data_IF_541752227788
#
_entry.id   IF_541752227788
#
_cell.length_a   1.000
_cell.length_b   1.000
_cell.length_c   1.000
_cell.angle_alpha   90.00
_cell.angle_beta   90.00
_cell.angle_gamma   90.00
#
_symmetry.space_group_name_H-M   'P 1'
#
loop_
_entity.id
_entity.type
_entity.pdbx_description
1 polymer ?
#
# COMPACT_ATOMS: atom_id res chain seq x y z
N UNK A 1 -12.69 20.79 -6.61
CA UNK A 1 -11.80 21.11 -7.97
C UNK A 1 -12.16 19.76 -9.27
N UNK A 2 -12.38 20.31 -10.16
CA UNK A 2 -12.59 19.05 -11.14
C UNK A 2 -11.29 18.31 -10.92
N UNK A 3 -11.64 16.65 -11.08
CA UNK A 3 -10.44 15.89 -10.95
C UNK A 3 -9.18 15.70 -12.59
N UNK A 4 -8.76 14.47 -12.55
CA UNK A 4 -8.05 14.23 -13.20
C UNK A 4 -8.39 13.38 -14.88
N UNK A 5 -9.75 13.10 -14.67
CA UNK A 5 -10.26 12.53 -15.66
C UNK A 5 -10.78 13.20 -16.53
N UNK A 6 -10.17 14.08 -17.17
CA UNK A 6 -10.10 15.00 -18.17
C UNK A 6 -8.41 15.38 -19.24
N UNK A 7 -8.41 16.06 -20.20
CA UNK A 7 -7.54 16.57 -21.73
C UNK A 7 -6.82 17.18 -20.58
N UNK A 8 -7.67 17.93 -19.67
CA UNK A 8 -6.43 19.52 -19.29
C UNK A 8 -6.96 19.46 -17.85
N UNK A 9 -5.78 20.06 -16.62
CA UNK A 9 -5.87 20.37 -15.29
C UNK A 9 -5.56 21.38 -15.07
N UNK A 10 -6.19 22.61 -14.02
CA UNK A 10 -5.49 23.14 -13.49
C UNK A 10 -4.67 23.43 -12.42
N UNK A 11 -3.41 23.16 -11.73
CA UNK A 11 -3.05 23.20 -10.68
C UNK A 11 -2.18 24.05 -9.89
N UNK A 12 -1.98 24.16 -8.48
CA UNK A 12 -0.91 25.25 -8.22
C UNK A 12 0.70 24.23 -8.09
N UNK A 13 1.46 25.54 -8.61
CA UNK A 13 2.90 24.20 -8.29
C UNK A 13 3.02 24.05 -7.55
N UNK A 14 3.04 24.92 -6.21
CA UNK A 14 3.37 23.74 -4.86
C UNK A 14 2.59 22.49 -4.60
N UNK A 15 1.54 22.06 -5.45
CA UNK A 15 0.95 20.58 -5.04
C UNK A 15 1.39 19.93 -6.37
N UNK A 16 2.57 20.23 -7.20
CA UNK A 16 2.73 19.93 -8.41
C UNK A 16 4.71 19.06 -7.96
N UNK A 17 4.63 17.35 -8.64
CA UNK A 17 5.75 16.62 -8.62
C UNK A 17 6.07 16.65 -9.84
N UNK A 18 7.86 16.84 -10.31
CA UNK A 18 8.70 16.66 -10.93
C UNK A 18 8.15 15.07 -11.38
N UNK A 19 7.68 14.33 -12.64
CA UNK A 19 8.00 12.74 -13.08
C UNK A 19 9.42 12.61 -12.80
N UNK A 20 9.99 11.04 -11.90
CA UNK A 20 11.00 10.73 -12.33
C UNK A 20 11.62 10.11 -13.84
N UNK A 21 12.73 10.83 -13.84
CA UNK A 21 13.12 10.20 -15.39
C UNK A 21 12.79 8.94 -15.68
N UNK A 22 12.53 8.65 -16.64
CA UNK A 22 12.82 7.16 -16.95
C UNK A 22 11.00 6.29 -16.79
N UNK A 23 10.20 7.51 -16.38
CA UNK A 23 8.75 7.27 -15.96
C UNK A 23 8.01 7.44 -17.08
N UNK A 24 6.86 6.64 -18.31
CA UNK A 24 5.88 7.43 -18.87
C UNK A 24 5.13 7.77 -17.84
N UNK A 25 4.19 9.10 -18.38
CA UNK A 25 3.04 9.39 -17.36
C UNK A 25 1.97 8.25 -16.97
N UNK A 26 2.06 7.49 -17.87
CA UNK A 26 1.49 6.00 -17.63
C UNK A 26 1.63 5.31 -16.17
N UNK A 27 3.53 5.22 -15.96
CA UNK A 27 4.08 4.29 -14.97
C UNK A 27 4.10 5.25 -13.75
N UNK A 28 4.51 6.53 -14.51
CA UNK A 28 4.30 7.77 -13.12
C UNK A 28 2.65 7.74 -12.63
N UNK A 29 2.21 7.40 -12.99
CA UNK A 29 0.51 7.84 -12.47
C UNK A 29 0.38 7.05 -11.16
N UNK A 30 0.67 5.79 -10.85
CA UNK A 30 -0.04 5.22 -10.32
C UNK A 30 1.04 5.54 -8.91
N UNK A 31 2.45 6.48 -8.87
CA UNK A 31 3.30 6.77 -7.91
C UNK A 31 2.88 7.63 -7.05
N UNK A 32 1.89 8.46 -7.97
CA UNK A 32 1.41 9.83 -7.15
C UNK A 32 0.44 9.45 -6.40
N UNK A 33 -0.48 8.64 -6.08
CA UNK A 33 -1.32 8.45 -5.48
C UNK A 33 -0.75 7.24 -4.44
N UNK A 34 -0.88 5.85 -4.95
CA UNK A 34 -0.53 4.81 -4.13
C UNK A 34 0.87 4.47 -4.00
N UNK A 35 1.85 5.26 -4.93
CA UNK A 35 3.28 5.38 -3.84
C UNK A 35 3.00 5.95 -2.97
N UNK A 36 3.20 7.33 -2.81
CA UNK A 36 3.02 8.37 -1.86
C UNK A 36 2.19 7.93 -0.27
N UNK A 37 0.83 7.48 -0.67
CA UNK A 37 0.29 7.51 0.32
C UNK A 37 1.34 5.61 0.94
N UNK A 38 1.02 4.49 0.54
CA UNK A 38 2.13 4.05 0.55
C UNK A 38 3.71 3.73 1.23
N UNK A 39 4.34 4.80 0.62
CA UNK A 39 5.34 5.18 1.33
C UNK A 39 5.54 6.16 2.48
N UNK A 40 4.13 7.20 2.97
CA UNK A 40 4.35 7.61 4.22
C UNK A 40 3.40 6.67 5.44
N UNK A 41 2.40 5.63 4.65
CA UNK A 41 2.42 4.31 5.91
C UNK A 41 3.61 3.84 6.18
N UNK A 42 4.40 3.53 4.97
CA UNK A 42 5.59 2.79 5.61
C UNK A 42 6.59 3.61 6.15
N UNK A 43 7.07 4.51 6.25
CA UNK A 43 7.20 5.66 6.97
C UNK A 43 7.10 5.53 8.34
N UNK A 44 5.95 5.66 8.68
CA UNK A 44 4.68 5.64 10.05
C UNK A 44 5.14 4.27 10.95
N UNK A 45 5.18 2.90 9.80
CA UNK A 45 5.28 1.43 10.47
C UNK A 45 6.65 1.79 10.54
N UNK A 46 8.00 1.94 9.68
CA UNK A 46 9.05 1.84 10.12
C UNK A 46 9.54 2.46 11.55
N UNK A 47 8.89 3.25 12.09
CA UNK A 47 9.40 4.13 13.18
C UNK A 47 9.52 2.95 14.75
N UNK A 48 8.50 1.76 14.37
CA UNK A 48 8.67 0.91 15.18
C UNK A 48 9.17 -0.15 14.66
N UNK A 49 10.13 -0.53 13.80
CA UNK A 49 10.74 -1.82 13.12
C UNK A 49 12.41 -1.58 13.45
N UNK A 50 13.21 -2.26 13.36
CA UNK A 50 14.40 -2.30 13.37
C UNK A 50 15.13 -1.68 11.86
N UNK A 51 16.18 -0.86 11.81
CA UNK A 51 16.63 -0.35 10.42
C UNK A 51 16.87 -1.08 9.44
N UNK A 52 16.98 -2.84 9.30
CA UNK A 52 17.20 -4.12 8.65
C UNK A 52 16.49 -5.09 9.25
N UNK A 53 15.84 -5.50 8.66
CA UNK A 53 15.51 -7.25 8.50
C UNK A 53 14.22 -7.17 9.17
N UNK A 54 13.84 -5.93 9.18
CA UNK A 54 11.79 -6.11 9.97
C UNK A 54 11.48 -6.69 9.28
N UNK A 55 10.14 -7.47 9.95
CA UNK A 55 8.96 -7.91 9.07
C UNK A 55 7.82 -7.48 9.00
N UNK A 56 7.25 -6.91 7.78
CA UNK A 56 6.63 -6.27 7.56
C UNK A 56 4.93 -6.90 7.06
N UNK A 57 4.16 -6.89 7.65
CA UNK A 57 2.44 -7.02 7.02
C UNK A 57 1.87 -6.23 6.48
N UNK A 58 1.28 -6.61 4.89
CA UNK A 58 0.49 -5.89 4.46
C UNK A 58 -0.52 -6.12 3.70
N UNK A 59 -1.46 -5.98 4.47
CA UNK A 59 -3.08 -6.28 4.53
C UNK A 59 -3.69 -5.70 3.42
N UNK A 60 -3.81 -6.47 2.51
CA UNK A 60 -4.63 -5.60 1.15
C UNK A 60 -3.85 -5.90 -0.03
N UNK A 61 -3.29 -7.00 -0.88
CA UNK A 61 -2.20 -6.63 -1.57
C UNK A 61 -2.84 -5.95 -3.42
N UNK A 62 -2.94 -4.52 -3.09
CA UNK A 62 -3.15 -3.81 -3.93
C UNK A 62 -2.41 -3.27 -4.72
N UNK A 63 -2.98 -1.85 -5.42
CA UNK A 63 -1.91 -0.67 -6.17
C UNK A 63 -1.08 -0.05 -4.93
N UNK A 64 -1.52 0.19 -3.93
CA UNK A 64 -0.48 0.66 -2.98
C UNK A 64 0.72 -0.42 -2.53
N UNK A 65 0.61 -1.44 -1.57
CA UNK A 65 0.96 -2.91 -1.32
C UNK A 65 2.52 -3.25 -2.45
N UNK A 66 1.49 -3.41 -3.69
CA UNK A 66 2.50 -3.78 -5.12
C UNK A 66 3.90 -2.59 -5.35
N UNK A 67 3.46 -1.87 -5.06
CA UNK A 67 4.40 -0.50 -5.19
C UNK A 67 5.78 -0.55 -3.98
N UNK A 68 4.47 -0.62 -2.45
CA UNK A 68 5.12 -0.53 -1.38
C UNK A 68 6.47 -1.66 -1.11
N UNK A 69 6.09 -3.07 -1.50
CA UNK A 69 6.72 -4.16 -1.09
C UNK A 69 8.28 -3.82 -2.05
N UNK A 70 8.33 -3.38 -2.83
CA UNK A 70 9.64 -2.81 -3.68
C UNK A 70 10.79 -2.81 -2.87
N UNK A 71 10.02 -1.14 -1.82
CA UNK A 71 10.57 0.23 -1.23
C UNK A 71 10.84 -1.09 -0.08
N UNK A 72 10.45 -1.37 0.63
CA UNK A 72 10.59 -2.19 1.65
C UNK A 72 11.74 -3.44 1.76
N UNK A 73 11.63 -4.07 0.52
CA UNK A 73 12.14 -4.77 0.51
C UNK A 73 13.94 -3.91 0.17
N UNK A 74 13.86 -2.76 -0.49
CA UNK A 74 15.04 -2.45 -1.20
C UNK A 74 15.27 -1.51 0.10
N UNK A 75 15.14 -1.45 0.92
CA UNK A 75 15.68 -1.15 2.40
C UNK A 75 15.75 -2.21 3.82
N UNK A 76 15.86 -3.14 3.09
CA UNK A 76 16.48 -4.85 3.52
C UNK A 76 15.14 -5.53 4.39
N UNK A 77 13.86 -4.99 4.28
CA UNK A 77 12.94 -5.42 5.20
C UNK A 77 12.27 -6.78 4.11
N UNK A 78 11.60 -7.46 5.34
CA UNK A 78 11.38 -9.04 4.80
C UNK A 78 9.38 -8.30 5.01
N UNK A 79 8.90 -9.52 3.98
CA UNK A 79 7.15 -8.76 3.83
C UNK A 79 6.08 -9.74 3.84
N UNK A 80 5.22 -10.03 4.86
CA UNK A 80 4.49 -11.01 4.72
C UNK A 80 3.14 -10.29 3.78
N UNK A 81 2.76 -10.82 2.78
CA UNK A 81 1.32 -10.48 2.59
C UNK A 81 0.21 -11.17 2.38
N UNK A 82 -1.34 -10.46 2.98
CA UNK A 82 -2.16 -10.57 3.86
C UNK A 82 -2.95 -10.10 2.46
N UNK A 83 -3.75 -11.14 1.49
CA UNK A 83 -5.04 -11.18 1.05
C UNK A 83 -6.38 -11.37 1.67
N UNK A 84 -7.11 -11.28 0.46
CA UNK A 84 -8.79 -11.41 0.47
C UNK A 84 -8.74 -13.38 0.40
N UNK A 85 -9.23 -13.84 1.35
CA UNK A 85 -9.35 -14.96 1.08
C UNK A 85 -9.52 -15.83 -0.17
N UNK A 86 -8.71 -16.69 -0.41
CA UNK A 86 -9.04 -17.12 -1.90
C UNK A 86 -8.39 -16.97 -2.74
N UNK A 87 -7.66 -15.18 -2.71
CA UNK A 87 -7.12 -14.46 -3.44
C UNK A 87 -5.57 -15.28 -4.06
N UNK A 88 -5.75 -16.28 -5.17
CA UNK A 88 -4.27 -16.48 -5.60
C UNK A 88 -3.93 -16.10 -6.13
N UNK A 89 -4.48 -15.38 -7.17
CA UNK A 89 -3.82 -13.89 -8.08
C UNK A 89 -3.10 -13.04 -7.54
N UNK A 90 -3.74 -12.45 -5.99
CA UNK A 90 -2.88 -11.38 -5.45
C UNK A 90 -1.79 -11.91 -4.93
N UNK A 91 -2.10 -13.19 -4.21
CA UNK A 91 -0.95 -14.12 -3.93
C UNK A 91 0.27 -14.29 -4.76
N UNK A 92 -0.06 -15.02 -5.77
CA UNK A 92 1.17 -14.88 -6.50
C UNK A 92 1.86 -14.32 -6.65
N UNK A 93 1.27 -12.69 -6.93
CA UNK A 93 1.58 -11.67 -7.73
C UNK A 93 2.30 -11.02 -6.90
N UNK A 94 2.24 -11.24 -5.15
CA UNK A 94 2.85 -10.72 -4.41
C UNK A 94 4.31 -11.47 -3.97
N UNK A 95 4.08 -12.57 -4.18
CA UNK A 95 5.32 -13.43 -4.03
C UNK A 95 6.40 -13.30 -5.27
N UNK A 96 5.78 -13.09 -6.69
CA UNK A 96 6.53 -12.41 -7.61
C UNK A 96 7.58 -11.38 -7.28
N UNK A 97 6.74 -10.42 -6.49
CA UNK A 97 7.34 -9.06 -6.31
C UNK A 97 8.42 -9.65 -5.45
N UNK A 98 8.33 -10.15 -4.65
CA UNK A 98 9.22 -10.91 -3.40
C UNK A 98 8.54 -11.07 -2.00
N UNK A 99 7.77 -11.10 -1.64
CA UNK A 99 7.07 -10.94 -0.29
C UNK A 99 7.13 -12.52 0.18
N UNK A 100 8.09 -12.56 0.72
CA UNK A 100 8.52 -14.27 1.59
C UNK A 100 7.59 -14.99 2.32
N UNK A 101 6.31 -14.56 2.19
CA UNK A 101 5.34 -15.49 2.69
C UNK A 101 3.55 -14.82 1.81
N UNK A 102 2.71 -15.55 1.54
CA UNK A 102 1.72 -14.28 0.77
C UNK A 102 0.49 -15.57 1.22
N UNK A 103 -0.31 -14.65 1.64
CA UNK A 103 -1.64 -16.13 2.08
C UNK A 103 -2.94 -14.79 2.35
N UNK A 104 -3.90 -15.56 2.76
CA UNK A 104 -5.17 -15.46 3.45
C UNK A 104 -4.85 -14.22 4.49
N UNK A 105 -5.89 -13.01 4.90
CA UNK A 105 -5.84 -12.18 5.77
C UNK A 105 -6.03 -12.75 7.36
N UNK A 106 -6.67 -14.30 7.53
CA UNK A 106 -7.05 -14.62 8.93
C UNK A 106 -6.09 -16.03 8.74
N UNK A 107 -5.02 -16.16 8.01
CA UNK A 107 -4.37 -17.77 8.09
C UNK A 107 -3.10 -17.21 9.18
N UNK A 108 -2.44 -18.60 9.08
CA UNK A 108 -1.84 -18.49 10.92
C UNK A 108 -0.63 -17.51 9.98
N UNK A 109 -0.01 -16.27 10.87
CA UNK A 109 1.40 -15.85 10.40
C UNK A 109 2.58 -16.56 10.93
N UNK A 110 3.01 -16.73 9.61
CA UNK A 110 4.58 -17.65 9.72
C UNK A 110 5.47 -17.09 10.96
N UNK A 111 5.28 -15.90 11.21
CA UNK A 111 6.18 -15.52 12.35
C UNK A 111 5.65 -14.37 12.94
N UNK A 112 5.89 -13.45 13.90
CA UNK A 112 5.36 -12.19 14.48
C UNK A 112 6.06 -10.86 13.41
N UNK A 113 4.75 -9.73 13.34
CA UNK A 113 5.57 -9.13 12.27
C UNK A 113 6.10 -7.65 13.47
N UNK A 114 7.02 -6.72 12.52
CA UNK A 114 7.21 -5.53 13.64
C UNK A 114 6.36 -4.42 13.12
N UNK A 115 5.68 -4.65 12.03
CA UNK A 115 4.42 -3.13 11.89
C UNK A 115 3.76 -4.58 10.64
N UNK A 116 2.60 -3.43 10.96
CA UNK A 116 1.61 -3.80 9.77
C UNK A 116 0.95 -2.89 9.04
N UNK A 117 1.08 -2.56 7.55
CA UNK A 117 -0.15 -1.90 7.03
C UNK A 117 -1.14 -2.54 6.42
N UNK A 118 -2.24 -1.75 6.87
CA UNK A 118 -3.87 -2.31 6.34
C UNK A 118 -4.25 -1.09 5.11
N UNK A 119 -4.14 -1.74 4.14
CA UNK A 119 -4.90 -0.75 2.42
C UNK A 119 -6.40 -1.51 2.30
N UNK A 120 -6.44 -2.64 2.89
CA UNK A 120 -8.30 -3.25 2.46
C UNK A 120 -8.82 -2.25 3.89
N UNK A 121 -10.34 -2.11 2.93
CA UNK A 121 -10.97 -1.43 3.85
C UNK A 121 -12.31 -2.01 4.69
N UNK A 122 -11.30 -3.19 5.41
CA UNK A 122 -11.74 -4.08 6.38
C UNK A 122 -11.55 -3.58 8.07
N UNK A 123 -12.24 -2.91 9.06
CA UNK A 123 -12.19 -2.96 10.51
C UNK A 123 -11.74 -3.99 11.13
N UNK A 124 -12.48 -4.82 10.46
CA UNK A 124 -11.83 -6.58 11.38
C UNK A 124 -10.49 -7.06 11.26
N UNK A 125 -9.57 -6.35 10.47
CA UNK A 125 -7.80 -6.95 10.17
C UNK A 125 -7.22 -6.30 11.38
N UNK A 126 -7.67 -4.85 11.79
CA UNK A 126 -7.13 -3.82 12.88
C UNK A 126 -6.77 -5.51 13.90
N UNK A 127 -7.44 -6.01 14.69
CA UNK A 127 -7.28 -6.77 15.84
C UNK A 127 -6.68 -7.99 15.07
N UNK A 128 -6.81 -7.97 14.18
CA UNK A 128 -5.65 -9.60 13.66
C UNK A 128 -4.79 -9.16 12.97
N UNK A 129 -4.47 -7.85 12.79
CA UNK A 129 -3.04 -7.66 12.94
C UNK A 129 -2.10 -7.48 14.16
N UNK A 130 -2.84 -6.72 14.96
CA UNK A 130 -2.41 -6.85 16.12
C UNK A 130 -2.14 -7.69 16.92
N UNK A 131 -2.89 -8.89 16.82
CA UNK A 131 -2.15 -10.31 17.33
C UNK A 131 -1.14 -10.73 16.37
N UNK A 132 -0.96 -10.71 15.28
CA UNK A 132 -0.05 -10.72 14.79
C UNK A 132 1.47 -10.16 14.60
N UNK A 133 1.49 -8.46 15.92
CA UNK A 133 2.89 -8.02 15.88
C UNK A 133 3.67 -8.85 17.20
N UNK A 134 4.91 -8.47 17.42
CA UNK A 134 5.47 -8.45 18.21
C UNK A 134 5.32 -7.05 19.45
N UNK A 135 5.65 -7.51 21.06
CA UNK A 135 5.56 -6.24 21.19
C UNK A 135 6.34 -4.68 20.82
N UNK A 136 5.59 -3.86 21.21
CA UNK A 136 6.22 -2.38 20.65
C UNK A 136 5.75 -2.25 18.91
N UNK A 137 5.07 -3.23 18.09
CA UNK A 137 5.13 -2.93 17.21
C UNK A 137 3.36 -2.38 16.80
N UNK A 138 3.81 -2.05 15.31
CA UNK A 138 2.75 -0.75 15.10
C UNK A 138 1.62 -1.37 13.85
N UNK A 139 0.29 -0.73 13.88
CA UNK A 139 -0.42 -0.85 12.66
C UNK A 139 -0.95 0.49 12.06
N UNK A 140 -0.69 0.67 10.92
CA UNK A 140 -0.98 1.86 10.13
C UNK A 140 -2.22 1.10 9.40
N UNK A 141 -3.14 1.95 9.53
CA UNK A 141 -4.37 2.09 8.76
C UNK A 141 -4.40 3.00 7.43
N UNK A 142 -4.10 2.53 6.29
CA UNK A 142 -3.98 3.14 5.19
C UNK A 142 -5.16 3.48 3.97
N UNK A 143 -6.04 3.07 4.29
CA UNK A 143 -7.39 2.92 3.46
C UNK A 143 -8.15 4.19 3.77
N UNK A 144 -8.90 4.64 2.22
CA UNK A 144 -9.07 5.94 2.18
C UNK A 144 -10.60 5.64 3.14
N UNK A 145 -11.30 4.66 3.22
CA UNK A 145 -11.89 4.33 3.88
C UNK A 145 -12.44 2.84 4.43
N UNK A 146 -12.80 2.32 5.57
CA UNK A 146 -12.95 1.11 6.09
C UNK A 146 -14.43 1.19 6.83
N UNK A 147 -14.44 -0.28 7.20
CA UNK A 147 -15.43 -0.88 8.23
C UNK A 147 -15.21 -0.67 9.76
N UNK A 148 -16.27 -0.14 10.30
CA UNK A 148 -16.02 -0.05 11.96
C UNK A 148 -14.77 -0.63 12.22
N UNK A 149 -14.15 -0.29 13.23
CA UNK A 149 -13.12 -1.35 14.26
C UNK A 149 -14.10 -2.03 14.96
N UNK A 150 -13.89 -3.13 14.88
CA UNK A 150 -14.88 -3.91 16.09
C UNK A 150 -14.18 -3.66 17.77
N UNK A 151 -14.80 -4.42 18.56
CA UNK A 151 -14.45 -3.84 19.59
C UNK A 151 -13.01 -5.26 20.02
N UNK A 152 -12.59 -5.57 20.60
CA UNK A 152 -11.39 -6.26 20.78
C UNK A 152 -10.64 -6.04 22.14
N UNK A 153 -10.39 -7.45 22.77
CA UNK A 153 -9.67 -7.41 24.03
C UNK A 153 -8.39 -6.44 24.25
N UNK A 154 -8.15 -5.93 25.04
CA UNK A 154 -6.57 -4.64 25.64
C UNK A 154 -5.30 -5.39 25.43
N UNK A 155 -5.20 -6.36 25.72
CA UNK A 155 -4.15 -7.60 25.36
C UNK A 155 -3.66 -7.44 24.43
N UNK A 156 -4.60 -7.07 23.31
CA UNK A 156 -3.85 -7.04 21.78
C UNK A 156 -2.96 -5.40 21.67
N UNK A 157 -3.52 -4.36 22.20
CA UNK A 157 -2.44 -3.55 22.82
C UNK A 157 -1.38 -2.98 23.94
N UNK A 158 -1.59 -4.06 24.67
CA UNK A 158 -0.50 -4.23 25.87
C UNK A 158 0.69 -5.05 24.96
N UNK A 159 1.52 -4.74 25.96
CA UNK A 159 3.17 -4.56 25.74
C UNK A 159 3.32 -3.62 24.64
N UNK A 160 2.94 -2.10 24.43
CA UNK A 160 3.14 -0.95 24.01
C UNK A 160 3.19 -1.23 22.13
N UNK A 161 2.30 -2.22 21.75
CA UNK A 161 1.49 -1.70 20.48
C UNK A 161 1.04 -0.74 20.54
N UNK A 162 0.71 0.01 19.15
CA UNK A 162 0.20 1.06 18.74
C UNK A 162 -0.64 1.13 17.21
N UNK A 163 -1.49 1.47 17.59
CA UNK A 163 -2.95 1.91 16.27
C UNK A 163 -2.53 3.19 15.58
N UNK A 164 -2.75 3.53 14.53
CA UNK A 164 -2.67 4.85 13.92
C UNK A 164 -3.43 5.09 12.51
N UNK A 165 -3.73 5.95 11.75
CA UNK A 165 -3.99 6.13 10.66
C UNK A 165 -3.80 7.32 9.93
N UNK A 166 -3.34 7.44 8.50
CA UNK A 166 -2.89 8.11 7.77
C UNK A 166 -3.89 7.96 6.44
N UNK A 167 -3.88 9.87 6.65
CA UNK A 167 -5.23 10.81 5.81
C UNK A 167 -4.60 11.02 4.53
N UNK A 168 -3.54 11.82 4.34
CA UNK A 168 -3.02 12.67 3.44
C UNK A 168 -1.44 12.24 3.49
N UNK A 169 -1.25 13.25 1.87
CA UNK A 169 0.51 13.22 1.89
C UNK A 169 0.57 14.44 2.19
N UNK A 170 2.02 14.49 2.56
CA UNK A 170 3.17 16.01 2.89
C UNK A 170 3.70 15.96 1.77
N UNK A 171 4.33 17.20 1.40
CA UNK A 171 5.22 17.65 0.25
C UNK A 171 6.40 16.60 0.23
N UNK A 172 6.89 16.71 1.46
CA UNK A 172 8.34 15.98 1.90
C UNK A 172 8.01 14.66 1.78
N UNK A 173 7.02 13.99 1.98
CA UNK A 173 6.87 12.76 1.47
C UNK A 173 7.38 12.32 -0.38
N UNK A 174 6.34 13.33 -0.98
CA UNK A 174 6.85 12.72 -2.37
C UNK A 174 8.68 13.49 -3.23
N UNK A 175 9.15 14.17 -1.77
CA UNK A 175 10.07 14.93 -2.07
C UNK A 175 11.40 13.81 -1.44
N UNK A 176 11.04 12.52 -0.41
CA UNK A 176 12.01 11.56 -0.38
C UNK A 176 11.20 10.46 -1.07
N UNK A 177 10.31 10.21 -1.57
CA UNK A 177 9.73 9.17 -2.33
C UNK A 177 10.22 9.30 -3.90
N UNK A 178 9.57 9.87 -4.46
CA UNK A 178 9.86 10.22 -5.93
C UNK A 178 11.38 9.64 -6.31
N UNK A 179 12.54 10.96 -5.28
CA UNK A 179 13.59 10.28 -5.94
C UNK A 179 14.26 8.89 -5.62
N UNK A 180 14.13 8.44 -4.68
CA UNK A 180 13.84 6.71 -4.67
C UNK A 180 13.29 6.07 -5.22
N UNK A 181 12.28 6.28 -6.23
CA UNK A 181 11.64 5.19 -7.30
C UNK A 181 12.52 5.65 -8.43
N UNK A 182 13.55 6.38 -8.14
CA UNK A 182 14.71 6.30 -9.53
C UNK A 182 15.46 5.62 -9.35
N UNK A 183 16.61 5.21 -7.81
CA UNK A 183 17.16 4.82 -7.47
C UNK A 183 16.73 3.58 -7.44
N UNK A 184 15.66 3.17 -6.73
CA UNK A 184 15.39 1.41 -7.37
C UNK A 184 14.24 1.55 -7.78
N UNK A 185 14.38 1.56 -9.12
CA UNK A 185 13.09 1.46 -10.29
C UNK A 185 11.82 0.43 -9.59
N UNK A 186 10.76 1.16 -9.40
CA UNK A 186 9.96 0.94 -9.08
C UNK A 186 8.86 0.10 -10.50
N UNK A 187 8.79 -1.19 -9.98
CA UNK A 187 7.60 -1.55 -11.42
C UNK A 187 6.74 -1.14 -10.65
N UNK A 188 5.95 -0.29 -11.82
CA UNK A 188 3.89 -0.05 -11.79
C UNK A 188 3.56 -1.23 -12.89
N UNK A 189 2.39 -1.61 -12.22
CA UNK A 189 2.05 -2.88 -12.49
C UNK A 189 0.87 -2.51 -13.06
N UNK A 190 0.80 -1.61 -14.31
CA UNK A 190 -0.55 -0.81 -14.97
C UNK A 190 -1.90 -1.75 -16.09
N UNK A 191 -2.96 -1.13 -15.83
CA UNK A 191 -3.92 -1.36 -16.65
C UNK A 191 -4.67 -0.51 -17.61
N UNK A 192 -4.30 -0.28 -18.91
CA UNK A 192 -4.61 0.50 -19.43
C UNK A 192 -6.17 0.78 -19.93
N UNK A 193 -6.85 1.99 -19.94
CA UNK A 193 -8.38 1.64 -19.87
C UNK A 193 -8.23 3.23 -20.98
N UNK A 194 -9.41 3.18 -22.07
CA UNK A 194 -9.65 4.65 -22.04
C UNK A 194 -10.36 5.44 -21.41
N UNK A 195 -11.00 6.86 -21.37
CA UNK A 195 -11.43 7.55 -20.66
C UNK A 195 -13.15 6.92 -20.96
N UNK A 196 -13.69 6.69 -22.06
CA UNK A 196 -15.00 6.06 -22.27
C UNK A 196 -15.50 4.80 -21.25
N UNK A 197 -14.25 4.16 -20.75
CA UNK A 197 -14.05 2.56 -20.48
C UNK A 197 -13.92 2.94 -18.97
N UNK A 198 -14.09 4.60 -17.91
CA UNK A 198 -13.66 4.27 -17.28
C UNK A 198 -14.58 3.39 -15.91
N UNK A 199 -15.94 3.44 -16.31
CA UNK A 199 -16.96 2.69 -15.28
C UNK A 199 -16.84 1.08 -15.71
N UNK A 200 -16.08 1.04 -17.16
CA UNK A 200 -15.55 -0.64 -16.41
C UNK A 200 -14.50 -0.87 -15.79
N UNK A 201 -13.24 0.02 -15.67
CA UNK A 201 -12.16 0.29 -14.98
C UNK A 201 -12.79 0.25 -13.38
N UNK A 202 -13.95 1.11 -12.92
CA UNK A 202 -14.45 0.85 -11.85
C UNK A 202 -14.93 -0.49 -11.35
N UNK A 203 -15.87 -1.18 -11.83
CA UNK A 203 -16.29 -2.26 -11.98
C UNK A 203 -15.28 -3.38 -11.84
N UNK A 204 -14.17 -3.35 -12.94
CA UNK A 204 -13.13 -4.41 -12.81
C UNK A 204 -12.36 -4.09 -11.46
N UNK A 205 -12.01 -3.22 -10.89
CA UNK A 205 -11.26 -3.06 -9.40
C UNK A 205 -12.56 -3.55 -8.66
N UNK A 206 -13.98 -3.03 -8.66
CA UNK A 206 -14.81 -3.79 -7.90
C UNK A 206 -15.10 -5.24 -7.22
N UNK A 207 -15.16 -5.64 -8.86
CA UNK A 207 -15.04 -7.15 -8.75
C UNK A 207 -13.37 -8.20 -8.85
N UNK A 208 -12.21 -7.32 -8.56
CA UNK A 208 -11.15 -7.57 -7.72
C UNK A 208 -10.58 -8.55 -9.80
N UNK A 209 -10.77 -7.66 -10.96
CA UNK A 209 -10.47 -8.89 -12.03
C UNK A 209 -8.96 -8.15 -12.73
N UNK A 210 -8.08 -7.29 -11.43
CA UNK A 210 -6.99 -7.26 -11.78
C UNK A 210 -5.65 -6.74 -10.87
N UNK A 211 -4.69 -7.31 -10.62
CA UNK A 211 -3.59 -6.95 -9.92
C UNK A 211 -2.97 -5.87 -10.34
N UNK A 212 -2.43 -4.66 -9.44
CA UNK A 212 -1.90 -3.50 -9.65
C UNK A 212 -2.57 -1.94 -9.60
N UNK A 213 -2.43 -1.81 -10.89
CA UNK A 213 -3.39 0.16 -10.70
C UNK A 213 -3.81 0.28 -11.85
N UNK A 214 -5.05 0.66 -12.23
CA UNK A 214 -6.23 0.53 -13.58
C UNK A 214 -5.61 2.37 -13.92
N UNK A 215 -5.05 2.60 -14.85
CA UNK A 215 -5.02 4.03 -15.18
C UNK A 215 -5.37 3.95 -16.53
N UNK A 216 -6.00 5.54 -16.80
CA UNK A 216 -6.89 5.92 -17.59
C UNK A 216 -5.76 6.62 -18.57
N UNK A 217 -6.13 6.26 -19.60
CA UNK A 217 -5.15 6.94 -20.88
C UNK A 217 -6.12 8.06 -21.53
N UNK A 218 -5.70 9.00 -22.37
CA UNK A 218 -6.34 9.83 -23.14
C UNK A 218 -5.82 9.69 -24.67
#
# INVERSE_FOLDING_TARGET
HDGGFAEYAVARAEYCFAIPPGYSAEQAAPLLCAGLIGYRAYRMAREAMPEADGVLGLYGFGASAHLLIQVARAAGHRVLAFTRPGDIAAQDFARQLGACWAGDSNADVPEPLDAAIIFAPAGELVPAALSALRKGGRVVCAGIHMSDIPAFAYDLLWGERSICSVANLTRRDGEEFLPLATRIPIRTHTIRYQLEQANQALDDLRAGRFTGAAVIVL
#
